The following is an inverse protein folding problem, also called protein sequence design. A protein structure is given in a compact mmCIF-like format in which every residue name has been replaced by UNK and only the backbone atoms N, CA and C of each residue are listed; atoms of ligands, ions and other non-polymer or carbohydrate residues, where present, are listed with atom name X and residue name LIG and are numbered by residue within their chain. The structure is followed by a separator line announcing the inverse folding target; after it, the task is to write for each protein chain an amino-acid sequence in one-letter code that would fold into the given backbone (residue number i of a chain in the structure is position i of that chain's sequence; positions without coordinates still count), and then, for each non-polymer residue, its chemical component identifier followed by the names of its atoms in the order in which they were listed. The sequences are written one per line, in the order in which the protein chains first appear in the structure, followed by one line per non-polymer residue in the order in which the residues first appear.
data_IF_402846776156
#
_entry.id   IF_402846776156
#
_cell.length_a   1.000
_cell.length_b   1.000
_cell.length_c   1.000
_cell.angle_alpha   90.00
_cell.angle_beta   90.00
_cell.angle_gamma   90.00
#
_symmetry.space_group_name_H-M   'P 1'
#
loop_
_entity.id
_entity.type
_entity.pdbx_description
1 polymer ?
#
# COMPACT_ATOMS: atom_id res chain seq x y z
N UNK A 1 -5.73 -3.69 26.55
CA UNK A 1 -5.77 -5.34 26.48
C UNK A 1 -6.11 -5.96 25.26
N UNK A 2 -5.19 -6.62 24.87
CA UNK A 2 -5.31 -7.26 23.46
C UNK A 2 -6.78 -8.18 23.02
N UNK A 3 -7.65 -7.61 22.21
CA UNK A 3 -9.18 -8.11 22.47
C UNK A 3 -8.92 -9.58 21.49
N UNK A 4 -9.22 -10.78 22.00
CA UNK A 4 -8.78 -11.90 21.41
C UNK A 4 -9.75 -12.01 19.76
N UNK A 5 -9.45 -11.96 18.64
CA UNK A 5 -9.78 -11.85 17.41
C UNK A 5 -9.60 -13.85 17.26
N UNK A 6 -10.97 -14.10 16.49
CA UNK A 6 -10.95 -15.42 15.96
C UNK A 6 -10.25 -15.50 14.71
N UNK A 7 -9.71 -16.75 14.43
CA UNK A 7 -8.77 -16.67 13.53
C UNK A 7 -9.62 -17.03 12.07
N UNK A 8 -10.72 -17.59 12.30
CA UNK A 8 -11.99 -17.74 10.83
C UNK A 8 -12.46 -16.52 11.18
N UNK A 9 -12.11 -15.22 11.80
CA UNK A 9 -13.06 -13.54 11.03
C UNK A 9 -12.01 -13.01 9.89
N UNK A 10 -13.47 -12.60 9.35
CA UNK A 10 -12.63 -11.83 8.42
C UNK A 10 -11.36 -10.52 8.43
N UNK A 11 -11.78 -10.29 9.69
CA UNK A 11 -10.34 -8.96 10.06
C UNK A 11 -9.11 -9.87 10.70
N UNK A 12 -9.22 -11.40 11.02
CA UNK A 12 -7.82 -11.99 11.04
C UNK A 12 -7.40 -12.18 9.44
N UNK A 13 -8.02 -12.31 8.46
CA UNK A 13 -8.04 -12.34 7.25
C UNK A 13 -7.21 -11.39 6.62
N UNK A 14 -7.72 -10.23 7.09
CA UNK A 14 -7.23 -8.62 6.91
C UNK A 14 -5.96 -8.50 7.26
N UNK A 15 -6.12 -8.75 8.41
CA UNK A 15 -4.45 -8.63 9.17
C UNK A 15 -3.59 -9.64 8.63
N UNK A 16 -3.23 -11.26 8.29
CA UNK A 16 -2.30 -12.06 7.17
C UNK A 16 -2.73 -11.05 6.14
N UNK A 17 -3.59 -10.68 5.47
CA UNK A 17 -3.30 -10.27 3.91
C UNK A 17 -2.09 -9.24 4.25
N UNK A 18 -2.21 -8.11 5.20
CA UNK A 18 -1.54 -7.26 5.57
C UNK A 18 -0.15 -7.17 5.72
N UNK A 19 0.13 -8.50 6.27
CA UNK A 19 1.02 -9.14 6.66
C UNK A 19 2.20 -9.65 5.20
N UNK A 20 1.53 -10.28 4.59
CA UNK A 20 1.46 -10.91 3.04
C UNK A 20 1.91 -9.22 1.95
N UNK A 21 1.42 -7.95 2.33
CA UNK A 21 1.35 -7.24 1.57
C UNK A 21 3.08 -6.54 2.23
N UNK A 22 3.43 -6.30 3.15
CA UNK A 22 4.62 -5.77 3.81
C UNK A 22 5.86 -7.19 3.34
N UNK A 23 5.70 -8.19 2.91
CA UNK A 23 6.09 -8.72 2.46
C UNK A 23 6.76 -8.40 0.84
N UNK A 24 5.69 -8.29 0.23
CA UNK A 24 5.58 -8.08 -0.96
C UNK A 24 6.35 -6.70 -1.52
N UNK A 25 6.00 -5.64 -0.75
CA UNK A 25 6.51 -4.52 -0.30
C UNK A 25 8.27 -4.59 -0.50
N UNK A 26 8.41 -6.05 0.42
CA UNK A 26 10.15 -6.04 0.87
C UNK A 26 10.73 -6.28 -0.34
N UNK A 27 10.01 -7.40 -1.42
CA UNK A 27 10.39 -7.48 -2.59
C UNK A 27 10.75 -6.91 -3.67
N UNK A 28 9.85 -5.91 -3.38
CA UNK A 28 9.58 -4.51 -4.48
C UNK A 28 10.70 -3.78 -3.63
N UNK A 29 11.13 -3.71 -2.73
CA UNK A 29 12.35 -2.91 -2.37
C UNK A 29 13.75 -3.35 -2.79
N UNK A 30 14.20 -5.10 -2.84
CA UNK A 30 15.04 -5.57 -3.18
C UNK A 30 15.45 -5.66 -4.59
N UNK A 31 14.20 -5.75 -5.55
CA UNK A 31 13.95 -5.42 -7.02
C UNK A 31 14.27 -4.58 -7.55
N UNK A 32 13.94 -3.04 -7.13
CA UNK A 32 13.57 -1.79 -7.36
C UNK A 32 15.05 -0.96 -7.61
N UNK A 33 15.93 -1.56 -6.86
CA UNK A 33 17.77 -1.01 -7.25
C UNK A 33 16.98 0.66 -7.25
N UNK A 34 16.35 0.77 -6.71
CA UNK A 34 15.85 3.40 -6.84
C UNK A 34 16.31 3.29 -4.97
N UNK A 35 17.10 3.45 -4.65
CA UNK A 35 17.36 4.06 -3.12
C UNK A 35 16.25 4.54 -2.44
N UNK A 36 15.39 5.81 -3.29
CA UNK A 36 14.76 7.21 -3.37
C UNK A 36 13.26 5.90 -3.08
N UNK A 37 13.06 5.12 -3.92
CA UNK A 37 11.99 4.17 -3.75
C UNK A 37 12.26 3.38 -2.30
N UNK A 38 13.35 3.00 -2.01
CA UNK A 38 13.44 1.77 -1.60
C UNK A 38 13.70 2.33 0.21
N UNK A 39 13.33 3.83 0.25
CA UNK A 39 13.55 4.19 1.63
C UNK A 39 11.99 5.12 1.91
N UNK A 40 11.43 5.08 0.99
CA UNK A 40 9.87 5.20 1.02
C UNK A 40 9.18 4.13 0.91
N UNK A 41 9.22 2.77 0.66
CA UNK A 41 8.79 1.86 0.65
C UNK A 41 9.29 0.75 2.07
N UNK A 42 10.02 1.41 2.71
CA UNK A 42 10.29 0.77 3.91
C UNK A 42 9.56 1.74 5.30
N UNK A 43 9.54 2.57 4.81
CA UNK A 43 8.39 3.83 5.86
C UNK A 43 6.87 3.18 6.04
N UNK A 44 6.40 2.92 4.51
CA UNK A 44 5.61 2.21 4.30
C UNK A 44 5.51 0.93 4.67
N UNK A 45 6.20 0.23 4.71
CA UNK A 45 5.86 -0.90 5.62
C UNK A 45 5.58 -0.87 7.52
N UNK A 46 6.13 0.73 8.03
CA UNK A 46 5.98 0.61 8.61
C UNK A 46 4.59 1.10 9.72
N UNK A 47 4.02 1.33 8.84
CA UNK A 47 3.01 2.08 8.57
C UNK A 47 2.05 1.48 8.49
N UNK A 48 2.03 0.32 7.90
CA UNK A 48 1.02 -0.80 7.61
C UNK A 48 1.02 -1.63 9.00
N UNK A 49 2.07 -1.63 9.50
CA UNK A 49 2.47 -2.07 11.26
C UNK A 49 1.49 -1.52 11.99
N UNK A 50 1.74 0.34 11.79
CA UNK A 50 0.45 0.80 12.60
C UNK A 50 -0.91 0.73 12.54
N UNK A 51 -1.48 0.51 11.03
CA UNK A 51 -1.98 0.00 10.72
C UNK A 51 -2.86 -1.19 11.03
N UNK A 52 -1.96 -2.49 11.68
CA UNK A 52 -2.37 -3.51 11.84
C UNK A 52 -2.70 -3.17 13.47
N UNK A 53 -1.65 -2.69 14.27
CA UNK A 53 -2.20 -2.31 15.45
C UNK A 53 -3.21 -1.40 15.91
N UNK A 54 -3.88 -0.20 14.59
CA UNK A 54 -4.80 0.08 14.45
C UNK A 54 -6.44 -1.10 14.40
N UNK A 55 -6.07 -1.77 13.88
CA UNK A 55 -7.21 -2.96 13.60
C UNK A 55 -7.84 -3.96 14.45
N UNK A 56 -6.46 -4.23 15.15
CA UNK A 56 -6.54 -4.90 16.63
C UNK A 56 -6.84 -4.27 17.96
N UNK A 57 -7.41 -2.76 17.59
CA UNK A 57 -7.94 -2.21 18.75
C UNK A 57 -7.05 -0.84 19.65
N UNK A 58 -6.02 -0.55 18.51
CA UNK A 58 -4.77 0.07 19.36
C UNK A 58 -5.48 1.62 19.08
N UNK A 59 -4.65 2.62 19.23
CA UNK A 59 -5.10 3.78 19.26
C UNK A 59 -4.30 4.69 18.32
N UNK A 60 -3.55 4.22 17.31
CA UNK A 60 -2.62 4.51 16.11
C UNK A 60 -3.80 5.67 15.22
N UNK A 61 -2.92 6.78 15.06
CA UNK A 61 -3.22 7.87 14.20
C UNK A 61 -3.18 7.98 12.74
N UNK A 62 -4.21 7.26 12.16
CA UNK A 62 -4.14 6.46 11.07
C UNK A 62 -4.43 8.53 10.36
N UNK A 63 -4.88 8.98 10.20
CA UNK A 63 -5.47 10.55 9.65
C UNK A 63 -3.96 11.23 9.45
N UNK A 64 -3.24 10.91 10.15
CA UNK A 64 -1.95 11.35 9.90
C UNK A 64 -0.56 10.56 8.39
N UNK A 65 -1.26 9.30 9.10
CA UNK A 65 -0.22 8.37 7.97
C UNK A 65 -0.98 9.03 6.45
N UNK A 66 -2.11 9.24 6.08
CA UNK A 66 -2.98 9.35 5.42
C UNK A 66 -2.41 10.29 4.80
N UNK A 67 -2.44 11.52 5.54
CA UNK A 67 -1.50 12.92 5.29
C UNK A 67 -0.43 12.95 4.75
N UNK A 68 0.52 12.03 5.15
CA UNK A 68 1.52 11.83 4.61
C UNK A 68 2.15 11.07 3.28
N UNK A 69 1.20 9.78 3.08
CA UNK A 69 1.00 9.07 1.64
C UNK A 69 0.53 9.41 0.65
N UNK A 70 -0.41 10.99 1.16
CA UNK A 70 -0.77 12.12 0.14
C UNK A 70 0.46 12.62 -0.66
N UNK A 71 1.00 13.34 0.59
CA UNK A 71 2.22 14.02 0.30
C UNK A 71 3.07 13.63 -0.62
N UNK A 72 3.51 12.42 -0.38
CA UNK A 72 3.93 11.57 -1.14
C UNK A 72 3.40 10.81 -2.46
N UNK A 73 2.32 10.66 -2.64
CA UNK A 73 1.47 10.33 -4.08
C UNK A 73 1.84 12.05 -4.78
N UNK A 74 1.34 12.73 -4.30
CA UNK A 74 1.45 14.29 -4.92
C UNK A 74 3.16 14.49 -5.39
N UNK A 75 3.95 14.20 -4.43
CA UNK A 75 5.52 14.53 -4.98
C UNK A 75 5.81 13.56 -6.24
N UNK A 76 5.71 12.34 -6.31
CA UNK A 76 6.17 11.13 -7.30
C UNK A 76 5.04 11.88 -8.35
N UNK A 77 3.64 12.00 -8.68
CA UNK A 77 2.84 12.31 -9.39
C UNK A 77 3.51 13.78 -10.03
N UNK A 78 3.87 15.12 -9.26
CA UNK A 78 5.02 15.58 -10.17
C UNK A 78 5.91 15.60 -10.96
N UNK A 79 6.53 14.50 -10.97
CA UNK A 79 7.91 14.01 -11.08
C UNK A 79 7.71 13.22 -12.42
N UNK A 80 6.40 13.44 -12.77
CA UNK A 80 5.82 12.12 -14.35
C UNK A 80 5.71 12.73 -15.06
N UNK A 81 5.66 12.74 -16.07
CA UNK A 81 4.58 13.33 -17.28
C UNK A 81 3.33 12.66 -17.32
N UNK A 82 1.61 12.56 -17.00
CA UNK A 82 0.84 11.76 -17.24
C UNK A 82 0.62 11.19 -18.91
N UNK A 83 0.68 9.61 -18.75
CA UNK A 83 0.77 8.71 -19.65
C UNK A 83 -0.52 9.27 -20.23
N UNK A 84 -0.27 9.01 -21.72
CA UNK A 84 -1.06 9.45 -22.94
C UNK A 84 -1.75 8.23 -23.04
N UNK A 85 -1.77 6.84 -22.29
CA UNK A 85 -1.95 5.52 -22.68
C UNK A 85 -1.76 4.97 -21.57
N UNK A 86 -2.92 3.58 -21.83
CA UNK A 86 -3.10 2.61 -20.33
C UNK A 86 -2.08 1.99 -20.28
N UNK A 87 -1.48 1.96 -19.15
CA UNK A 87 0.20 1.66 -18.73
C UNK A 87 -0.15 -0.28 -18.67
N UNK A 88 0.89 -0.65 -20.00
CA UNK A 88 0.71 -1.94 -19.45
C UNK A 88 1.72 -2.45 -18.83
N UNK A 89 1.65 -3.74 -17.86
CA UNK A 89 2.47 -4.16 -17.07
C UNK A 89 3.69 -4.31 -17.90
N UNK A 90 4.41 -4.05 -17.59
CA UNK A 90 6.35 -4.13 -17.91
C UNK A 90 6.44 -5.30 -18.06
N UNK A 91 7.87 -5.78 -19.14
CA UNK A 91 8.35 -7.15 -18.68
C UNK A 91 9.98 -6.90 -17.89
N UNK A 92 9.67 -5.67 -17.70
CA UNK A 92 11.48 -5.29 -16.69
C UNK A 92 10.33 -6.06 -15.01
N UNK A 93 11.14 -6.96 -14.42
CA UNK A 93 11.38 -7.49 -13.27
C UNK A 93 11.05 -6.44 -12.08
N UNK A 94 11.79 -5.63 -11.83
CA UNK A 94 11.38 -4.55 -11.10
C UNK A 94 10.19 -3.83 -10.82
N UNK A 95 9.84 -3.87 -12.30
CA UNK A 95 8.48 -2.65 -12.41
C UNK A 95 6.92 -3.95 -11.86
N UNK A 96 7.11 -5.35 -12.37
CA UNK A 96 6.14 -6.16 -11.81
C UNK A 96 5.84 -6.00 -10.68
N UNK A 97 7.20 -6.49 -9.59
CA UNK A 97 6.85 -6.43 -8.35
C UNK A 97 6.21 -5.31 -7.87
N UNK A 98 6.11 -3.82 -8.33
CA UNK A 98 5.66 -2.76 -7.89
C UNK A 98 4.11 -3.08 -8.34
N UNK A 99 4.37 -3.40 -9.47
CA UNK A 99 2.12 -3.97 -9.90
C UNK A 99 1.72 -4.92 -9.25
N UNK A 100 2.52 -6.14 -8.99
CA UNK A 100 2.22 -7.31 -8.13
C UNK A 100 1.58 -6.39 -6.80
N UNK A 101 2.44 -5.89 -6.18
CA UNK A 101 2.44 -5.15 -4.75
C UNK A 101 0.68 -4.17 -4.45
N UNK A 102 0.55 -3.59 -5.90
CA UNK A 102 -0.21 -2.39 -6.15
C UNK A 102 -1.46 -3.57 -6.02
N UNK A 103 -1.79 -4.27 -7.10
CA UNK A 103 -3.13 -5.26 -7.47
C UNK A 103 -3.02 -5.75 -5.85
N UNK A 104 -2.03 -6.47 -4.96
CA UNK A 104 -2.38 -6.89 -4.18
C UNK A 104 -2.89 -5.72 -2.71
N UNK A 105 -2.54 -5.26 -2.74
CA UNK A 105 -3.11 -3.43 -1.78
C UNK A 105 -4.36 -3.03 -2.23
N UNK A 106 -5.15 -3.02 -3.63
CA UNK A 106 -6.30 -2.98 -3.81
C UNK A 106 -7.22 -4.12 -3.72
N UNK A 107 -6.99 -5.36 -3.49
CA UNK A 107 -7.75 -6.61 -3.06
C UNK A 107 -7.62 -6.53 -1.45
N UNK A 108 -6.46 -5.87 -0.71
CA UNK A 108 -6.96 -5.40 0.43
C UNK A 108 -8.23 -4.32 1.26
N UNK A 109 -7.81 -3.82 0.43
CA UNK A 109 -8.65 -2.33 0.06
C UNK A 109 -9.80 -2.65 0.28
N UNK A 110 -10.55 -3.63 -0.71
CA UNK A 110 -11.67 -4.15 -1.09
C UNK A 110 -11.99 -5.22 0.26
N UNK A 111 -11.56 -5.88 0.61
CA UNK A 111 -11.59 -6.85 1.91
C UNK A 111 -11.76 -5.90 2.42
N UNK A 112 -11.30 -4.60 3.03
CA UNK A 112 -11.91 -3.32 3.95
C UNK A 112 -13.01 -3.16 3.65
N UNK A 113 -13.29 -3.03 2.64
CA UNK A 113 -14.31 -2.18 2.21
C UNK A 113 -15.81 -3.02 2.52
N UNK A 114 -15.75 -4.60 1.76
CA UNK A 114 -16.20 -5.58 2.15
C UNK A 114 -16.70 -5.71 4.09
N UNK A 115 -15.81 -5.56 4.48
CA UNK A 115 -15.53 -5.48 6.34
C UNK A 115 -16.45 -4.74 6.84
N UNK A 116 -16.36 -3.63 6.05
CA UNK A 116 -17.13 -1.85 6.58
C UNK A 116 -18.21 -2.42 6.41
N UNK A 117 -19.06 -2.48 5.08
CA UNK A 117 -19.97 -3.26 5.06
C UNK A 117 -21.15 -3.63 5.49
N UNK A 118 -20.67 -4.73 6.00
CA UNK A 118 -20.80 -5.78 7.20
C UNK A 118 -21.19 -5.11 8.69
N UNK A 119 -21.24 -3.69 8.52
CA UNK A 119 -20.86 -3.14 10.11
C UNK A 119 -20.13 -3.22 11.00
N UNK A 120 -18.76 -3.96 10.54
CA UNK A 120 -17.82 -4.21 12.00
C UNK A 120 -17.12 -3.24 12.24
N UNK A 121 -17.37 -2.03 12.06
CA UNK A 121 -16.68 -0.70 12.33
C UNK A 121 -15.44 -0.12 12.25
N UNK A 122 -14.91 -0.25 11.18
CA UNK A 122 -13.74 -0.06 10.76
C UNK A 122 -12.96 1.37 10.14
N UNK A 123 -12.17 1.96 10.63
CA UNK A 123 -11.95 3.17 10.44
C UNK A 123 -11.83 3.67 9.10
N UNK A 124 -11.88 4.26 8.71
CA UNK A 124 -12.43 5.04 7.18
C UNK A 124 -10.92 5.34 6.65
N UNK A 125 -10.13 5.91 7.68
CA UNK A 125 -8.54 6.58 7.16
C UNK A 125 -7.75 4.94 6.97
N UNK A 126 -8.26 4.20 7.18
CA UNK A 126 -7.06 2.48 6.88
C UNK A 126 -7.91 2.47 5.44
N UNK A 127 -9.33 2.83 5.02
CA UNK A 127 -9.41 1.89 3.73
C UNK A 127 -9.14 3.28 3.00
N UNK A 128 -8.91 4.68 3.16
CA UNK A 128 -8.12 5.67 2.24
C UNK A 128 -6.63 5.46 2.35
N UNK A 129 -5.85 5.49 2.97
CA UNK A 129 -4.49 4.75 3.35
C UNK A 129 -4.18 3.60 2.11
N UNK A 130 -5.13 2.26 2.48
CA UNK A 130 -4.72 1.48 1.20
C UNK A 130 -5.30 2.00 -0.15
N UNK A 131 -5.79 3.00 -0.60
CA UNK A 131 -6.31 3.43 -1.96
C UNK A 131 -4.71 4.08 -2.31
N UNK A 132 -4.49 5.36 -1.37
CA UNK A 132 -3.30 5.89 -1.58
C UNK A 132 -2.46 5.48 -1.70
N UNK A 133 -1.71 4.19 -0.75
CA UNK A 133 -0.55 3.52 -1.29
C UNK A 133 -0.91 2.82 -2.74
N UNK A 134 -1.99 2.14 -3.05
CA UNK A 134 -2.49 1.78 -4.55
C UNK A 134 -2.21 2.72 -5.48
N UNK A 135 -1.77 4.28 -5.73
CA UNK A 135 -1.77 5.14 -6.11
C UNK A 135 -0.25 5.47 -5.80
N UNK A 136 0.16 5.38 -4.96
CA UNK A 136 1.90 5.90 -4.45
C UNK A 136 2.68 4.71 -5.86
N UNK A 137 2.14 3.30 -5.08
CA UNK A 137 3.30 2.24 -6.21
C UNK A 137 3.04 2.42 -7.47
N UNK A 138 1.28 2.86 -8.30
CA UNK A 138 1.83 3.31 -9.24
C UNK A 138 2.32 4.46 -9.84
N UNK A 139 2.60 5.48 -9.06
CA UNK A 139 3.22 6.39 -9.61
C UNK A 139 4.55 6.10 -9.46
N UNK A 140 5.13 5.26 -8.29
CA UNK A 140 6.46 4.84 -8.27
C UNK A 140 6.62 3.90 -9.58
N UNK A 141 5.68 3.04 -10.04
CA UNK A 141 6.11 2.58 -11.22
C UNK A 141 6.45 3.56 -12.30
N UNK A 142 5.69 4.51 -12.59
CA UNK A 142 6.25 5.10 -13.90
C UNK A 142 7.02 5.78 -13.73
N UNK A 143 7.61 6.11 -12.20
CA UNK A 143 8.96 7.11 -11.89
C UNK A 143 9.76 6.13 -12.33
N UNK A 144 10.01 4.89 -12.00
CA UNK A 144 10.93 4.21 -12.44
C UNK A 144 11.32 3.53 -13.76
N UNK A 145 9.70 3.45 -14.37
CA UNK A 145 9.86 3.37 -15.91
C UNK A 145 10.38 4.48 -16.97
N UNK A 146 10.11 5.93 -16.27
CA UNK A 146 10.53 7.08 -17.04
C UNK A 146 12.42 7.18 -16.70
N UNK A 147 12.81 6.40 -15.88
CA UNK A 147 14.57 6.25 -15.46
C UNK A 147 15.21 5.64 -16.29
N UNK A 148 14.23 4.58 -17.02
CA UNK A 148 14.92 3.46 -17.54
C UNK A 148 14.58 4.23 -19.34
N UNK A 149 14.46 5.03 -19.67
CA UNK A 149 13.85 5.53 -21.21
C UNK A 149 15.01 6.61 -21.32
N UNK A 150 15.62 7.47 -20.58
CA UNK A 150 17.13 8.22 -20.22
C UNK A 150 18.21 7.35 -20.66
#
# INVERSE_FOLDING_TARGET
MSKYIPRDSNLFSIINDIEELIARIELAKIKGNDEQLSQELYKVQGELLLIQRKLLGGNEDIKQLVNRIRDKVDDYKSKISPPNRYVMPSSSESLIYLDLTRIFARKIENSLLKYRKEDQGVDTFIITYMEMLSLLLFYMRLYIEGKKEI
#
